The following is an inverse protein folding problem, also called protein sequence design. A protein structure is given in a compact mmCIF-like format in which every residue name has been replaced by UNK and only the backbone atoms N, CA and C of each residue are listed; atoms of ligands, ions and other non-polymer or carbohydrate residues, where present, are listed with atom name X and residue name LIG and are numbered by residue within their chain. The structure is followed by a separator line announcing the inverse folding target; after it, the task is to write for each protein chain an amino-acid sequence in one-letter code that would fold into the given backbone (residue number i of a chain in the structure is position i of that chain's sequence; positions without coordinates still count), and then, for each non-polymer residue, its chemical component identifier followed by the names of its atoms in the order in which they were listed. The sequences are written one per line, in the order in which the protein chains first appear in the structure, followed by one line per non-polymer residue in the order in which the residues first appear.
data_IF_807344149735
#
_entry.id   IF_807344149735
#
_cell.length_a   1.000
_cell.length_b   1.000
_cell.length_c   1.000
_cell.angle_alpha   90.00
_cell.angle_beta   90.00
_cell.angle_gamma   90.00
#
_symmetry.space_group_name_H-M   'P 1'
#
loop_
_entity.id
_entity.type
_entity.pdbx_description
1 polymer ?
#
# COMPACT_ATOMS: atom_id res chain seq x y z
N UNK A 1 28.53 -14.59 -37.51
CA UNK A 1 28.88 -12.66 -37.66
C UNK A 1 27.79 -12.35 -38.46
N UNK A 2 27.58 -11.87 -37.36
CA UNK A 2 25.89 -10.47 -38.14
C UNK A 2 26.49 -9.48 -39.10
N UNK A 3 25.95 -10.04 -40.17
CA UNK A 3 26.41 -8.86 -41.74
C UNK A 3 25.29 -7.47 -40.97
N UNK A 4 26.79 -6.58 -41.74
CA UNK A 4 26.78 -5.11 -41.48
C UNK A 4 24.94 -4.83 -41.92
N UNK A 5 24.50 -4.98 -43.09
CA UNK A 5 23.03 -4.91 -43.56
C UNK A 5 21.85 -5.56 -41.93
N UNK A 6 22.32 -6.65 -41.75
CA UNK A 6 21.38 -6.82 -40.35
C UNK A 6 21.37 -6.34 -39.15
N UNK A 7 22.45 -5.68 -39.46
CA UNK A 7 22.55 -4.43 -38.07
C UNK A 7 22.03 -3.03 -38.58
N UNK A 8 22.05 -3.07 -39.77
CA UNK A 8 21.28 -1.71 -40.26
C UNK A 8 19.98 -1.86 -39.87
N UNK A 9 19.23 -2.81 -40.88
CA UNK A 9 17.51 -3.23 -41.12
C UNK A 9 17.28 -3.54 -39.33
N UNK A 10 18.14 -4.25 -38.12
CA UNK A 10 17.89 -4.05 -37.14
C UNK A 10 17.57 -2.97 -36.37
N UNK A 11 18.77 -1.97 -37.18
CA UNK A 11 18.49 -0.40 -36.46
C UNK A 11 17.37 0.44 -36.46
N UNK A 12 17.34 -0.05 -37.75
CA UNK A 12 15.85 0.97 -38.75
C UNK A 12 14.47 0.35 -37.98
N UNK A 13 14.33 -0.95 -37.87
CA UNK A 13 13.12 -1.95 -37.61
C UNK A 13 12.82 -0.84 -36.07
N UNK A 14 14.04 -0.94 -35.02
CA UNK A 14 13.75 -0.48 -33.91
C UNK A 14 13.42 1.49 -34.16
N UNK A 15 13.75 1.86 -34.88
CA UNK A 15 13.67 3.34 -34.57
C UNK A 15 11.84 3.51 -35.55
N UNK A 16 11.87 2.63 -36.70
CA UNK A 16 10.51 2.73 -36.82
C UNK A 16 9.24 2.57 -35.78
N UNK A 17 9.77 1.08 -35.08
CA UNK A 17 8.86 0.92 -33.42
C UNK A 17 8.90 1.85 -32.48
N UNK A 18 9.74 2.84 -32.65
CA UNK A 18 9.69 4.22 -31.12
C UNK A 18 8.85 5.10 -32.00
N UNK A 19 9.18 5.46 -33.16
CA UNK A 19 8.17 5.90 -34.26
C UNK A 19 6.39 6.27 -33.83
N UNK A 20 6.28 4.65 -34.56
CA UNK A 20 4.98 4.49 -34.39
C UNK A 20 4.48 4.56 -32.89
N UNK A 21 4.93 4.07 -31.72
CA UNK A 21 4.91 3.92 -30.61
C UNK A 21 4.46 5.63 -30.00
N UNK A 22 5.24 6.08 -30.31
CA UNK A 22 5.36 7.65 -29.89
C UNK A 22 4.25 8.55 -30.43
N UNK A 23 4.03 8.35 -31.80
CA UNK A 23 2.73 8.91 -33.21
C UNK A 23 1.40 8.38 -32.22
N UNK A 24 1.46 6.99 -31.85
CA UNK A 24 0.16 6.60 -31.27
C UNK A 24 -0.05 7.19 -29.72
N UNK A 25 0.99 7.45 -28.82
CA UNK A 25 0.60 8.07 -27.71
C UNK A 25 0.49 9.42 -28.03
N UNK A 26 0.97 10.00 -28.46
CA UNK A 26 0.63 11.53 -28.23
C UNK A 26 -0.77 11.59 -29.24
N UNK A 27 -1.41 10.81 -30.13
CA UNK A 27 -2.98 10.75 -30.06
C UNK A 27 -3.77 10.71 -29.23
N UNK A 28 -3.23 9.90 -28.46
CA UNK A 28 -4.46 9.58 -27.07
C UNK A 28 -4.71 10.80 -26.14
N UNK A 29 -6.23 10.46 -25.91
CA UNK A 29 -6.18 11.31 -24.88
C UNK A 29 -5.57 11.28 -23.22
N UNK A 30 -5.60 12.55 -22.34
CA UNK A 30 -4.96 12.22 -21.32
C UNK A 30 -5.54 11.22 -20.68
N UNK A 31 -6.54 10.54 -20.47
CA UNK A 31 -6.98 9.83 -19.25
C UNK A 31 -6.23 8.42 -19.81
N UNK A 32 -6.17 8.37 -21.82
CA UNK A 32 -5.66 6.89 -21.94
C UNK A 32 -4.55 6.84 -21.90
N UNK A 33 -4.01 7.30 -22.16
CA UNK A 33 -2.20 8.05 -21.82
C UNK A 33 -1.72 7.80 -21.19
N UNK A 34 -2.16 7.75 -19.97
CA UNK A 34 -2.16 8.06 -18.20
C UNK A 34 -2.76 5.79 -18.26
N UNK A 35 -3.74 5.18 -18.45
CA UNK A 35 -4.23 4.14 -18.45
C UNK A 35 -2.90 3.20 -19.27
N UNK A 36 -2.65 3.63 -20.65
CA UNK A 36 -1.19 2.86 -21.08
C UNK A 36 -0.39 2.99 -20.25
N UNK A 37 0.37 3.76 -19.73
CA UNK A 37 1.50 4.00 -19.11
C UNK A 37 1.79 3.26 -17.47
N UNK A 38 0.48 3.27 -16.70
CA UNK A 38 0.31 2.44 -15.61
C UNK A 38 0.60 1.26 -16.45
N UNK A 39 0.08 0.35 -17.21
CA UNK A 39 -0.38 -0.61 -17.41
C UNK A 39 1.22 -1.18 -18.44
N UNK A 40 1.83 -0.46 -18.50
CA UNK A 40 3.13 -0.63 -19.41
C UNK A 40 3.95 -0.43 -18.20
N UNK A 41 3.76 0.33 -17.16
CA UNK A 41 4.86 -0.03 -15.88
C UNK A 41 4.54 -1.13 -15.05
N UNK A 42 3.50 -1.72 -14.98
CA UNK A 42 3.26 -2.54 -14.49
C UNK A 42 3.46 -3.70 -15.12
N UNK A 43 3.74 -4.08 -16.80
CA UNK A 43 3.92 -5.00 -17.61
C UNK A 43 5.53 -5.30 -17.51
N UNK A 44 6.65 -3.73 -17.60
CA UNK A 44 8.26 -3.74 -17.66
C UNK A 44 8.43 -3.79 -15.83
N UNK A 45 7.80 -3.75 -14.56
CA UNK A 45 8.73 -3.48 -13.64
C UNK A 45 7.90 -4.69 -12.49
N UNK A 46 6.58 -5.42 -13.05
CA UNK A 46 6.07 -5.98 -12.11
C UNK A 46 5.96 -7.48 -12.03
N UNK A 47 6.80 -7.71 -12.97
CA UNK A 47 7.59 -9.26 -13.12
C UNK A 47 8.36 -9.97 -11.99
N UNK A 48 8.70 -8.76 -11.00
CA UNK A 48 9.18 -8.93 -9.66
C UNK A 48 8.55 -9.36 -8.39
N UNK A 49 7.01 -9.11 -8.17
CA UNK A 49 6.06 -9.21 -6.96
C UNK A 49 4.92 -9.57 -7.24
N UNK A 50 5.04 -11.39 -7.64
CA UNK A 50 3.61 -12.10 -7.32
C UNK A 50 4.52 -12.85 -5.75
N UNK A 51 5.15 -11.87 -5.05
CA UNK A 51 5.28 -12.28 -3.74
C UNK A 51 3.72 -11.60 -3.03
N UNK A 52 2.81 -12.28 -2.97
CA UNK A 52 1.50 -12.60 -1.95
C UNK A 52 1.52 -11.39 -1.06
N UNK A 53 2.39 -9.93 -1.19
CA UNK A 53 2.02 -9.39 0.35
C UNK A 53 1.10 -8.35 0.42
N UNK A 54 0.01 -9.36 0.12
CA UNK A 54 -1.41 -9.51 1.38
C UNK A 54 -0.94 -10.33 2.73
N UNK A 55 0.27 -9.34 3.22
CA UNK A 55 0.27 -9.33 4.26
C UNK A 55 -1.21 -9.08 5.10
N UNK A 56 -1.37 -9.76 6.06
CA UNK A 56 -2.59 -9.72 6.56
C UNK A 56 -2.93 -8.51 7.14
N UNK A 57 -3.64 -7.32 6.77
CA UNK A 57 -4.08 -5.85 6.41
C UNK A 57 -4.63 -6.36 8.58
N UNK A 58 -3.90 -6.27 9.20
CA UNK A 58 -4.10 -5.80 10.47
C UNK A 58 -5.42 -4.56 10.45
N UNK A 59 -6.56 -4.94 10.26
CA UNK A 59 -7.70 -3.59 10.95
C UNK A 59 -7.34 -3.22 12.36
N UNK A 60 -7.64 -2.00 12.58
CA UNK A 60 -8.14 -1.47 14.03
C UNK A 60 -8.54 -2.49 14.93
N UNK A 61 -9.71 -3.10 14.47
CA UNK A 61 -10.55 -3.68 14.81
C UNK A 61 -9.88 -5.26 15.34
N UNK A 62 -8.64 -5.63 14.47
CA UNK A 62 -7.96 -6.91 14.82
C UNK A 62 -7.09 -6.51 15.76
N UNK A 63 -6.60 -5.46 15.79
CA UNK A 63 -5.33 -5.02 16.76
C UNK A 63 -6.38 -4.84 18.22
N UNK A 64 -7.44 -4.55 18.18
CA UNK A 64 -8.14 -4.21 19.58
C UNK A 64 -8.37 -5.13 19.97
N UNK A 65 -8.79 -6.60 19.22
CA UNK A 65 -9.16 -7.73 19.13
C UNK A 65 -8.14 -8.96 20.17
N UNK A 66 -6.81 -8.49 19.44
CA UNK A 66 -5.86 -9.18 19.96
C UNK A 66 -4.82 -8.54 21.28
N UNK A 67 -5.28 -7.18 21.12
CA UNK A 67 -4.67 -6.62 22.71
C UNK A 67 -5.36 -6.22 23.84
N UNK A 68 -6.73 -6.91 23.19
CA UNK A 68 -7.79 -6.63 24.64
C UNK A 68 -7.27 -7.82 26.27
N UNK A 69 -6.25 -7.02 26.74
CA UNK A 69 -6.45 -8.09 28.36
C UNK A 69 -7.22 -6.78 28.85
N UNK A 70 -8.46 -7.36 30.01
CA UNK A 70 -9.18 -6.74 31.29
C UNK A 70 -7.87 -6.25 31.99
N UNK A 71 -7.00 -6.50 32.12
CA UNK A 71 -6.02 -5.80 32.87
C UNK A 71 -4.43 -6.02 32.46
N UNK A 72 -4.42 -4.21 32.25
CA UNK A 72 -3.11 -4.37 31.27
C UNK A 72 -2.31 -4.05 33.07
N UNK A 73 -0.96 -4.74 33.38
CA UNK A 73 -0.26 -4.84 34.21
C UNK A 73 0.77 -4.02 33.56
N UNK A 74 1.27 -3.11 34.53
CA UNK A 74 3.04 -2.25 34.47
C UNK A 74 3.82 -2.81 33.91
N UNK A 75 3.97 -3.95 33.63
CA UNK A 75 5.03 -4.71 32.75
C UNK A 75 4.76 -4.02 31.12
N UNK A 76 3.47 -4.60 30.55
CA UNK A 76 3.06 -4.41 29.56
C UNK A 76 3.47 -2.86 28.81
N UNK A 77 3.84 -1.79 29.95
CA UNK A 77 4.23 -0.48 29.57
C UNK A 77 5.23 -0.07 28.68
N UNK A 78 6.27 -1.24 28.98
CA UNK A 78 7.83 -1.27 28.38
C UNK A 78 7.59 -1.66 26.89
N UNK A 79 7.42 -1.93 26.08
CA UNK A 79 6.83 -2.48 24.93
C UNK A 79 5.91 -2.04 24.14
N UNK A 80 6.33 -0.28 23.89
CA UNK A 80 5.60 0.40 23.37
C UNK A 80 5.10 0.30 21.61
N UNK A 81 4.73 -0.65 21.29
CA UNK A 81 4.82 -0.96 19.55
C UNK A 81 3.60 0.40 19.48
N UNK A 82 3.01 0.71 18.60
CA UNK A 82 2.35 1.53 17.84
C UNK A 82 0.71 1.16 17.93
N UNK A 83 0.18 -0.43 18.39
CA UNK A 83 -0.37 -1.24 18.39
C UNK A 83 -0.92 -1.34 19.45
N UNK A 84 -0.29 -1.43 20.72
CA UNK A 84 -0.02 -0.89 22.00
C UNK A 84 -1.01 0.17 22.18
N UNK A 85 -0.17 1.39 21.73
CA UNK A 85 -0.39 2.46 22.05
C UNK A 85 -2.26 3.06 21.49
N UNK A 86 -2.57 2.39 20.45
CA UNK A 86 -3.75 2.31 19.96
C UNK A 86 -4.51 1.72 21.17
N UNK A 87 -4.14 0.91 21.57
CA UNK A 87 -5.51 0.06 22.95
C UNK A 87 -5.41 1.21 23.69
N UNK A 88 -4.32 1.42 24.24
CA UNK A 88 -4.42 2.14 25.64
C UNK A 88 -5.46 3.49 25.57
N UNK A 89 -5.06 4.49 24.36
CA UNK A 89 -5.89 5.19 23.66
C UNK A 89 -7.45 5.24 23.79
N UNK A 90 -8.00 3.64 23.34
CA UNK A 90 -9.34 2.95 23.87
C UNK A 90 -9.47 3.14 25.00
N UNK A 91 -8.56 2.38 25.86
CA UNK A 91 -9.12 1.81 27.39
C UNK A 91 -9.00 3.09 28.17
N UNK A 92 -8.64 4.43 27.94
CA UNK A 92 -8.23 6.12 28.52
C UNK A 92 -9.87 6.38 28.72
N UNK A 93 -10.42 6.08 27.10
CA UNK A 93 -11.18 6.71 26.72
C UNK A 93 -12.78 6.41 27.45
N UNK A 94 -12.48 4.82 27.18
CA UNK A 94 -13.94 3.92 28.23
C UNK A 94 -13.62 4.36 29.27
N UNK A 95 -12.70 4.17 30.58
CA UNK A 95 -12.46 4.71 31.92
C UNK A 95 -12.90 5.72 32.16
N UNK A 96 -12.74 7.32 31.60
CA UNK A 96 -13.14 8.09 31.34
C UNK A 96 -14.83 8.46 31.50
N UNK A 97 -15.51 7.72 30.34
CA UNK A 97 -16.77 7.87 30.14
C UNK A 97 -17.46 7.05 31.30
N UNK A 98 -17.17 5.60 31.74
CA UNK A 98 -17.42 4.94 32.96
C UNK A 98 -17.19 5.86 34.00
N UNK A 99 -15.79 6.41 34.58
CA UNK A 99 -16.01 7.00 35.66
C UNK A 99 -16.79 8.24 35.32
N UNK A 100 -17.38 9.47 34.55
CA UNK A 100 -17.91 9.95 34.25
C UNK A 100 -19.22 9.89 35.07
N UNK A 101 -19.42 8.13 34.18
CA UNK A 101 -21.22 8.06 34.41
C UNK A 101 -21.68 7.79 36.04
N UNK A 102 -20.61 7.22 36.32
CA UNK A 102 -20.21 6.95 38.03
C UNK A 102 -20.70 8.16 38.87
N UNK A 103 -20.21 9.21 38.19
CA UNK A 103 -19.93 10.72 39.12
C UNK A 103 -21.43 11.14 39.14
N UNK A 104 -22.08 11.07 37.64
CA UNK A 104 -23.38 11.64 37.43
C UNK A 104 -24.40 10.75 38.10
N UNK A 105 -24.47 9.08 38.08
CA UNK A 105 -25.23 8.77 38.94
C UNK A 105 -25.24 8.95 40.59
N UNK A 106 -23.90 9.32 40.83
CA UNK A 106 -24.07 9.31 42.23
C UNK A 106 -24.39 10.97 42.82
N UNK A 107 -25.10 11.89 41.90
CA UNK A 107 -25.53 13.12 42.20
C UNK A 107 -26.87 12.95 42.28
#
# INVERSE_FOLDING_TARGET
MASLGRLKSAIFDREERKMQYQSHIQGLNAYDRHKKFMKDYVQFYGHQKNVDNSLPIKTDKDTLREGYRFILSEEDDMDSTWEKRLVKRYYDKLFKEVLNLRQVLHC
#
